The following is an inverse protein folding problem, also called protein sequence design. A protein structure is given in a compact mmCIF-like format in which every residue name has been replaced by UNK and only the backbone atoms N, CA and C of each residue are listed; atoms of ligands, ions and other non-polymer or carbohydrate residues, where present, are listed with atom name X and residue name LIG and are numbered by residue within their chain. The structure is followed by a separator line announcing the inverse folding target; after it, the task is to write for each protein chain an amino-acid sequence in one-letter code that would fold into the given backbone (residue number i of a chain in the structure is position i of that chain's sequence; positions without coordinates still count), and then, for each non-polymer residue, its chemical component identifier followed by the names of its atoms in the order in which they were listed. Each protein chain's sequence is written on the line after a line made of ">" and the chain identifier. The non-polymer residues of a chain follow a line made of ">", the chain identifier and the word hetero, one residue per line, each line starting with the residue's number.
data_IF_462946649740
#
_entry.id   IF_462946649740
#
_cell.length_a   1.000
_cell.length_b   1.000
_cell.length_c   1.000
_cell.angle_alpha   90.00
_cell.angle_beta   90.00
_cell.angle_gamma   90.00
#
_symmetry.space_group_name_H-M   'P 1'
#
loop_
_entity.id
_entity.type
_entity.pdbx_description
1 polymer ?
#
# COMPACT_ATOMS: atom_id res chain seq x y z
N UNK A 1 -16.73 -11.52 -21.79
CA UNK A 1 -16.71 -12.97 -21.70
C UNK A 1 -16.32 -13.41 -19.94
N UNK A 2 -17.12 -13.95 -19.86
CA UNK A 2 -17.01 -14.03 -18.39
C UNK A 2 -15.71 -15.20 -18.20
N UNK A 3 -14.80 -15.00 -17.50
CA UNK A 3 -13.28 -16.03 -17.46
C UNK A 3 -14.26 -16.46 -15.73
N UNK A 4 -14.01 -17.53 -14.92
CA UNK A 4 -14.32 -18.16 -14.03
C UNK A 4 -12.73 -18.32 -13.56
N UNK A 5 -12.00 -17.85 -12.55
CA UNK A 5 -11.05 -18.06 -12.11
C UNK A 5 -11.31 -18.97 -10.79
N UNK A 6 -11.04 -20.12 -10.90
CA UNK A 6 -10.92 -21.11 -9.74
C UNK A 6 -9.98 -20.04 -8.99
N UNK A 7 -8.91 -19.99 -8.47
CA UNK A 7 -8.17 -19.17 -7.88
C UNK A 7 -7.10 -18.32 -7.58
N UNK A 8 -7.43 -16.95 -7.41
CA UNK A 8 -6.15 -16.21 -7.57
C UNK A 8 -5.76 -15.28 -6.63
N UNK A 9 -4.22 -15.33 -6.77
CA UNK A 9 -3.87 -14.28 -6.16
C UNK A 9 -3.06 -13.48 -7.21
N UNK A 10 -2.66 -12.34 -6.84
CA UNK A 10 -2.29 -11.01 -7.66
C UNK A 10 -3.35 -9.87 -7.78
N UNK A 11 -2.61 -9.04 -8.78
CA UNK A 11 -4.00 -8.22 -9.64
C UNK A 11 -4.46 -8.35 -10.74
N UNK A 12 -5.39 -9.08 -10.24
CA UNK A 12 -6.92 -8.62 -11.60
C UNK A 12 -7.61 -7.74 -11.62
N UNK A 13 -7.65 -7.24 -13.32
CA UNK A 13 -7.79 -6.08 -13.84
C UNK A 13 -9.56 -6.53 -14.42
N UNK A 14 -10.28 -5.55 -13.73
CA UNK A 14 -11.59 -5.73 -14.27
C UNK A 14 -12.09 -4.05 -15.16
N UNK A 15 -12.38 -4.27 -16.20
CA UNK A 15 -12.83 -2.98 -17.49
C UNK A 15 -13.58 -3.45 -18.78
N UNK A 16 -14.38 -2.13 -19.02
CA UNK A 16 -15.15 -2.23 -20.11
C UNK A 16 -16.36 -3.07 -20.16
N UNK A 17 -16.85 -3.50 -19.12
CA UNK A 17 -18.20 -3.98 -18.63
C UNK A 17 -17.82 -5.50 -18.49
N UNK A 18 -16.89 -5.93 -17.95
CA UNK A 18 -16.64 -7.32 -17.84
C UNK A 18 -16.74 -7.78 -16.68
N UNK A 19 -16.84 -9.45 -16.59
CA UNK A 19 -17.33 -10.41 -15.83
C UNK A 19 -15.86 -10.69 -15.06
N UNK A 20 -15.63 -10.78 -13.97
CA UNK A 20 -14.54 -11.62 -13.69
C UNK A 20 -15.38 -12.60 -12.18
N UNK A 21 -15.62 -13.83 -12.11
CA UNK A 21 -15.90 -14.73 -11.46
C UNK A 21 -15.02 -15.34 -10.32
N UNK A 22 -14.67 -14.94 -8.72
CA UNK A 22 -13.53 -15.49 -7.95
C UNK A 22 -14.56 -16.91 -7.46
N UNK A 23 -13.98 -17.85 -7.55
CA UNK A 23 -14.76 -19.52 -6.69
C UNK A 23 -13.87 -19.32 -5.24
N UNK A 24 -12.34 -18.99 -5.07
CA UNK A 24 -12.06 -18.45 -3.90
C UNK A 24 -10.74 -17.77 -4.52
N UNK A 25 -9.74 -17.56 -2.65
CA UNK A 25 -8.85 -16.22 -3.29
C UNK A 25 -8.85 -14.94 -2.68
N UNK A 26 -7.51 -14.57 -2.75
CA UNK A 26 -7.61 -13.06 -2.29
C UNK A 26 -6.97 -12.41 -2.96
N UNK A 27 -6.89 -12.24 -3.94
CA UNK A 27 -6.60 -11.05 -5.04
C UNK A 27 -6.45 -9.25 -4.90
N UNK A 28 -5.88 -9.01 -5.74
CA UNK A 28 -6.39 -7.28 -5.37
C UNK A 28 -7.26 -7.49 -6.94
N UNK A 29 -8.25 -6.17 -7.34
CA UNK A 29 -9.08 -6.48 -7.58
C UNK A 29 -9.11 -5.09 -8.27
N UNK A 30 -9.12 -4.50 -9.47
CA UNK A 30 -8.96 -3.34 -10.23
C UNK A 30 -10.02 -3.19 -11.00
N UNK A 31 -10.73 -2.02 -10.19
CA UNK A 31 -11.97 -1.60 -11.51
C UNK A 31 -11.60 -0.50 -12.07
N UNK A 32 -11.60 -0.29 -13.89
CA UNK A 32 -10.91 0.52 -14.57
C UNK A 32 -11.34 1.95 -14.87
N UNK A 33 -12.45 1.64 -15.47
CA UNK A 33 -13.49 2.28 -16.34
C UNK A 33 -14.94 2.43 -15.62
N UNK A 34 -15.38 2.29 -14.62
CA UNK A 34 -16.66 2.72 -14.18
C UNK A 34 -17.72 1.66 -14.91
N UNK A 35 -17.49 1.03 -16.44
CA UNK A 35 -18.77 0.63 -17.29
C UNK A 35 -19.24 -0.34 -17.34
N UNK A 36 -19.93 -0.45 -15.64
CA UNK A 36 -20.72 -1.78 -15.97
C UNK A 36 -20.07 -2.90 -15.81
N UNK A 37 -18.85 -2.84 -14.37
CA UNK A 37 -17.70 -4.33 -14.20
C UNK A 37 -18.43 -4.95 -13.66
N UNK A 38 -18.38 -6.12 -13.74
CA UNK A 38 -19.07 -7.03 -12.53
C UNK A 38 -17.96 -7.76 -12.10
N UNK A 39 -18.12 -7.96 -10.35
CA UNK A 39 -17.40 -9.35 -10.03
C UNK A 39 -18.20 -9.69 -8.78
N UNK A 40 -17.89 -10.98 -9.30
CA UNK A 40 -19.03 -11.91 -8.83
C UNK A 40 -17.58 -12.85 -7.62
N UNK A 41 -18.37 -12.95 -6.48
CA UNK A 41 -17.81 -13.70 -5.32
C UNK A 41 -18.49 -14.84 -4.79
N UNK A 42 -17.72 -16.22 -4.91
CA UNK A 42 -18.71 -17.26 -4.88
C UNK A 42 -18.99 -17.79 -3.18
N UNK A 43 -18.00 -16.86 -2.51
CA UNK A 43 -17.46 -16.86 -1.05
C UNK A 43 -17.33 -15.94 -0.50
N UNK A 44 -17.55 -14.65 -0.40
CA UNK A 44 -18.19 -12.84 0.03
C UNK A 44 -17.53 -12.92 1.44
N UNK A 45 -17.49 -14.05 2.34
CA UNK A 45 -17.43 -13.86 3.75
C UNK A 45 -16.24 -14.46 3.75
N UNK A 46 -15.17 -15.16 2.98
CA UNK A 46 -13.79 -15.41 3.20
C UNK A 46 -12.86 -14.82 2.29
N UNK A 47 -13.72 -13.56 1.73
CA UNK A 47 -12.44 -13.09 0.30
C UNK A 47 -12.03 -12.17 1.08
N UNK A 48 -10.58 -12.01 1.21
CA UNK A 48 -9.94 -11.20 2.24
C UNK A 48 -8.70 -10.36 1.50
N UNK A 49 -9.25 -10.69 0.03
CA UNK A 49 -8.25 -8.97 -1.12
C UNK A 49 -8.84 -8.22 -0.89
N UNK A 50 -8.09 -7.16 -1.93
CA UNK A 50 -8.18 -6.04 -2.05
C UNK A 50 -9.14 -5.41 -3.02
N UNK A 51 -10.01 -4.58 -3.02
CA UNK A 51 -11.04 -3.98 -4.29
C UNK A 51 -10.49 -2.40 -4.29
N UNK A 52 -10.06 -1.80 -5.67
CA UNK A 52 -9.75 -0.97 -5.72
C UNK A 52 -10.94 -0.24 -7.15
N UNK A 53 -10.90 0.73 -7.07
CA UNK A 53 -11.68 1.74 -7.99
C UNK A 53 -13.06 1.05 -8.62
N UNK A 54 -13.52 0.77 -7.33
CA UNK A 54 -15.15 0.38 -7.38
C UNK A 54 -16.29 1.80 -7.57
N UNK A 55 -16.77 1.97 -8.39
CA UNK A 55 -17.19 2.69 -8.54
C UNK A 55 -19.09 2.91 -9.24
N UNK A 56 -19.68 3.88 -9.15
CA UNK A 56 -21.30 4.13 -10.34
C UNK A 56 -20.21 3.36 -11.53
N UNK A 57 -21.53 2.35 -11.18
CA UNK A 57 -21.83 1.67 -12.52
C UNK A 57 -21.29 0.18 -12.20
N UNK A 58 -20.40 -0.23 -11.34
CA UNK A 58 -19.35 -1.15 -11.08
C UNK A 58 -20.40 -2.17 -10.19
N UNK A 59 -20.19 -3.35 -10.01
CA UNK A 59 -21.01 -4.10 -9.31
C UNK A 59 -20.48 -5.20 -8.44
N UNK A 60 -20.52 -5.51 -7.17
CA UNK A 60 -19.69 -6.85 -6.48
C UNK A 60 -21.21 -7.22 -6.39
N UNK A 61 -21.15 -8.97 -6.86
CA UNK A 61 -22.00 -9.77 -6.66
C UNK A 61 -21.79 -10.77 -5.60
N UNK A 62 -22.44 -10.64 -4.74
CA UNK A 62 -22.30 -11.11 -3.37
C UNK A 62 -22.87 -12.75 -3.04
N UNK A 63 -23.36 -13.39 -4.36
CA UNK A 63 -24.42 -14.74 -4.26
C UNK A 63 -25.68 -14.29 -3.10
N UNK A 64 -25.87 -15.21 -2.90
CA UNK A 64 -27.38 -15.42 -1.91
C UNK A 64 -26.82 -15.22 -0.70
N UNK A 65 -26.07 -14.20 -0.15
CA UNK A 65 -25.83 -13.65 1.11
C UNK A 65 -26.60 -12.12 1.48
N UNK A 66 -27.23 -12.78 2.58
CA UNK A 66 -28.25 -11.53 3.07
C UNK A 66 -27.54 -10.51 3.65
N UNK A 67 -27.59 -8.97 3.22
CA UNK A 67 -27.50 -8.10 3.93
C UNK A 67 -28.56 -7.46 4.36
N UNK A 68 -28.36 -6.37 5.91
CA UNK A 68 -29.48 -5.50 5.99
C UNK A 68 -29.08 -4.29 6.91
N UNK A 69 -27.71 -4.18 6.81
CA UNK A 69 -26.73 -3.18 7.17
C UNK A 69 -25.22 -3.14 6.79
N UNK A 70 -24.88 -1.75 6.51
CA UNK A 70 -23.42 -1.75 5.89
C UNK A 70 -22.74 -0.69 6.95
N UNK A 71 -21.65 -0.90 7.09
CA UNK A 71 -20.64 -0.30 7.64
C UNK A 71 -19.00 0.12 6.85
N UNK A 72 -18.91 1.29 6.55
CA UNK A 72 -17.66 2.05 5.65
C UNK A 72 -16.55 2.76 6.80
N UNK A 73 -15.54 2.28 6.96
CA UNK A 73 -14.31 3.09 7.85
C UNK A 73 -13.38 3.55 7.07
N UNK A 74 -12.75 4.59 8.13
CA UNK A 74 -11.65 5.45 7.50
C UNK A 74 -11.05 4.39 7.18
N UNK A 75 -10.34 2.90 7.61
CA UNK A 75 -9.57 2.43 7.04
C UNK A 75 -9.46 1.77 5.69
N UNK A 76 -10.43 1.76 5.17
CA UNK A 76 -11.14 1.21 3.67
C UNK A 76 -11.90 0.16 3.91
N UNK A 77 -12.38 -0.24 4.85
CA UNK A 77 -12.98 -1.73 5.03
C UNK A 77 -14.50 -1.61 4.70
N UNK A 78 -15.11 -2.25 4.18
CA UNK A 78 -16.75 -1.90 3.95
C UNK A 78 -16.83 -3.53 5.00
N UNK A 79 -18.19 -3.16 5.84
CA UNK A 79 -18.75 -5.12 6.67
C UNK A 79 -20.06 -4.07 6.17
N UNK A 80 -20.46 -6.15 5.87
CA UNK A 80 -21.58 -5.88 5.76
C UNK A 80 -22.50 -7.20 6.76
N UNK A 81 -23.40 -6.93 7.53
CA UNK A 81 -24.13 -7.36 8.17
C UNK A 81 -25.60 -7.74 7.82
N UNK A 82 -26.00 -8.80 8.76
CA UNK A 82 -27.57 -9.20 8.88
C UNK A 82 -27.77 -9.51 10.03
N UNK A 83 -29.07 -9.25 10.59
CA UNK A 83 -29.83 -9.32 11.65
C UNK A 83 -28.38 -8.90 12.50
N UNK A 84 -27.34 -8.05 12.80
CA UNK A 84 -26.41 -7.42 13.71
C UNK A 84 -25.64 -8.23 13.55
N UNK A 85 -25.04 -9.35 12.72
CA UNK A 85 -23.89 -10.82 12.33
C UNK A 85 -23.22 -10.03 11.50
N UNK A 86 -22.20 -9.77 11.34
CA UNK A 86 -21.27 -9.84 10.32
C UNK A 86 -20.87 -10.99 9.40
N UNK A 87 -21.66 -10.39 7.88
CA UNK A 87 -21.63 -11.99 6.70
C UNK A 87 -20.49 -11.53 6.36
N UNK A 88 -19.90 -10.73 5.47
CA UNK A 88 -18.80 -10.40 4.88
C UNK A 88 -17.66 -8.96 5.23
N UNK A 89 -16.60 -8.88 5.14
CA UNK A 89 -16.11 -7.29 5.08
C UNK A 89 -15.00 -7.49 3.60
N UNK A 90 -15.37 -6.69 3.22
CA UNK A 90 -14.76 -6.17 1.80
C UNK A 90 -13.61 -4.94 1.97
N UNK A 91 -12.32 -4.93 1.86
CA UNK A 91 -11.57 -4.30 1.61
C UNK A 91 -11.57 -3.12 0.30
N UNK A 92 -12.24 -2.32 0.74
CA UNK A 92 -12.35 -1.68 -0.41
C UNK A 92 -11.46 -0.18 -0.15
N UNK A 93 -10.02 0.35 -1.56
CA UNK A 93 -9.28 1.08 -1.02
C UNK A 93 -9.81 2.25 -2.47
N UNK A 94 -9.25 3.55 -2.06
CA UNK A 94 -9.09 4.89 -3.18
C UNK A 94 -10.37 4.64 -3.69
N UNK A 95 -11.55 4.66 -3.28
CA UNK A 95 -13.29 5.62 -4.11
C UNK A 95 -13.74 6.32 -2.91
N UNK A 96 -14.27 7.15 -3.10
CA UNK A 96 -15.05 8.56 -2.64
C UNK A 96 -16.22 7.78 -1.54
N UNK A 97 -15.91 7.16 -0.81
CA UNK A 97 -17.21 6.43 0.15
C UNK A 97 -17.31 7.04 1.36
N UNK A 98 -18.65 7.36 1.70
CA UNK A 98 -19.07 8.39 2.88
C UNK A 98 -18.68 7.35 3.82
N UNK A 99 -18.33 7.67 5.10
CA UNK A 99 -17.77 6.80 6.35
C UNK A 99 -18.75 7.00 7.75
N UNK A 100 -19.16 5.62 8.28
CA UNK A 100 -20.19 5.55 9.02
C UNK A 100 -20.65 4.23 8.94
N UNK A 101 -22.42 4.43 9.34
CA UNK A 101 -22.85 2.98 9.57
C UNK A 101 -24.52 3.35 9.24
N UNK A 102 -24.89 2.00 8.08
CA UNK A 102 -26.32 2.60 8.07
C UNK A 102 -27.08 1.81 7.86
N UNK A 103 -28.51 1.40 7.96
CA UNK A 103 -29.67 0.36 7.82
C UNK A 103 -29.38 0.50 6.38
N UNK A 104 -29.44 -0.62 5.64
CA UNK A 104 -30.27 -1.07 4.20
C UNK A 104 -31.42 -1.08 4.38
N UNK A 105 -32.26 0.49 3.69
CA UNK A 105 -33.53 0.88 3.63
C UNK A 105 -33.70 0.74 2.30
N UNK A 106 -34.64 0.14 1.56
CA UNK A 106 -35.48 0.00 0.11
C UNK A 106 -34.31 -0.42 -0.57
N UNK A 107 -33.10 -1.50 -0.20
CA UNK A 107 -32.15 -1.15 -1.03
C UNK A 107 -30.93 -0.09 -0.60
N UNK A 108 -30.58 1.45 0.20
CA UNK A 108 -29.92 2.05 0.06
C UNK A 108 -29.40 2.13 1.62
N UNK A 109 -28.22 2.84 1.44
CA UNK A 109 -27.35 2.57 2.78
C UNK A 109 -25.61 3.06 2.80
N UNK A 110 -25.88 4.59 2.78
CA UNK A 110 -24.98 5.55 3.00
C UNK A 110 -24.16 5.46 1.78
N UNK A 111 -24.66 5.84 0.82
CA UNK A 111 -23.75 5.86 -0.65
C UNK A 111 -23.53 4.78 -1.26
N UNK A 112 -24.10 3.45 -0.42
CA UNK A 112 -23.54 2.36 -1.32
C UNK A 112 -25.52 1.74 -1.50
N UNK A 113 -25.52 1.03 -2.82
CA UNK A 113 -26.67 0.13 -2.97
C UNK A 113 -26.44 -1.41 -2.79
N UNK A 114 -27.56 -1.49 -2.26
CA UNK A 114 -27.77 -3.06 -1.93
C UNK A 114 -28.78 -3.43 -2.46
N UNK A 115 -29.33 -4.33 -4.03
CA UNK A 115 -29.90 -5.18 -4.36
C UNK A 115 -30.16 -6.48 -4.08
N UNK A 116 -31.24 -6.55 -4.87
CA UNK A 116 -31.54 -8.86 -5.03
C UNK A 116 -31.56 -8.50 -6.88
N UNK A 117 -30.35 -9.25 -7.53
CA UNK A 117 -30.62 -9.83 -8.82
C UNK A 117 -31.83 -10.55 -8.84
N UNK A 118 -32.07 -10.40 -10.26
CA UNK A 118 -33.25 -11.42 -11.25
C UNK A 118 -33.08 -12.81 -10.60
N UNK A 119 -31.55 -13.31 -10.18
CA UNK A 119 -30.92 -14.27 -10.20
C UNK A 119 -31.45 -14.31 -8.40
N UNK A 120 -31.66 -13.64 -7.86
CA UNK A 120 -32.01 -14.00 -6.42
C UNK A 120 -30.60 -13.51 -5.66
N UNK A 121 -29.65 -13.16 -6.38
CA UNK A 121 -28.53 -12.31 -5.61
C UNK A 121 -28.07 -11.35 -4.76
N UNK A 122 -27.53 -11.17 -3.96
CA UNK A 122 -27.37 -9.92 -3.29
C UNK A 122 -26.06 -9.14 -4.32
N UNK A 123 -26.24 -7.83 -4.82
CA UNK A 123 -25.70 -7.10 -5.46
C UNK A 123 -25.31 -5.21 -4.87
N UNK A 124 -24.16 -5.35 -4.66
CA UNK A 124 -23.86 -4.07 -4.14
C UNK A 124 -23.54 -3.82 -5.08
N UNK A 125 -23.84 -2.14 -5.48
CA UNK A 125 -23.07 -0.77 -6.01
C UNK A 125 -23.35 0.07 -4.89
N UNK A 126 -22.46 1.26 -6.11
CA UNK A 126 -22.21 2.67 -5.59
C UNK A 126 -23.28 3.81 -6.07
N UNK A 127 -23.65 4.55 -5.28
CA UNK A 127 -24.60 5.65 -6.08
C UNK A 127 -24.31 6.77 -6.04
N UNK A 128 -22.93 7.20 -5.52
CA UNK A 128 -21.69 8.52 -5.81
C UNK A 128 -21.22 8.42 -6.97
N UNK A 129 -21.09 9.75 -6.94
CA UNK A 129 -20.53 10.11 -8.48
C UNK A 129 -19.35 9.04 -8.66
N UNK A 130 -18.91 8.84 -9.88
CA UNK A 130 -18.07 8.27 -10.47
C UNK A 130 -16.57 9.39 -10.26
N UNK A 131 -15.56 8.51 -10.39
CA UNK A 131 -14.04 9.33 -9.94
C UNK A 131 -14.01 10.70 -10.82
N UNK A 132 -13.26 11.64 -10.94
CA UNK A 132 -13.05 12.42 -11.88
C UNK A 132 -11.44 11.80 -12.51
N UNK A 133 -11.58 11.37 -13.77
CA UNK A 133 -10.29 10.14 -14.22
C UNK A 133 -9.85 11.68 -15.48
N UNK A 134 -8.49 11.81 -15.75
CA UNK A 134 -7.63 11.86 -16.43
C UNK A 134 -8.10 11.63 -18.27
N UNK A 135 -8.08 13.00 -19.24
CA UNK A 135 -8.32 12.97 -20.07
C UNK A 135 -6.48 12.02 -21.19
N UNK A 136 -5.69 12.04 -20.12
CA UNK A 136 -4.47 11.40 -20.98
C UNK A 136 -3.91 12.96 -20.96
N UNK A 137 -4.09 14.14 -20.61
CA UNK A 137 -3.44 15.19 -21.16
C UNK A 137 -2.37 15.64 -19.86
N UNK A 138 -1.18 16.16 -20.01
CA UNK A 138 -0.34 17.11 -19.36
C UNK A 138 -1.13 18.47 -18.67
N UNK A 139 -1.21 18.94 -17.31
CA UNK A 139 -1.85 20.28 -17.06
C UNK A 139 -1.91 19.67 -15.35
N UNK A 140 -2.28 21.19 -15.10
CA UNK A 140 -2.81 21.52 -13.65
C UNK A 140 -3.86 20.85 -12.80
N UNK A 141 -3.50 20.48 -11.66
CA UNK A 141 -4.40 19.42 -11.05
C UNK A 141 -6.07 20.53 -11.37
N UNK A 142 -6.00 21.64 -10.89
CA UNK A 142 -7.01 22.46 -10.61
C UNK A 142 -7.21 23.06 -12.48
N UNK A 143 -7.06 22.33 -13.33
CA UNK A 143 -7.15 23.06 -14.80
C UNK A 143 -7.85 22.07 -15.15
N UNK A 144 -9.18 22.30 -15.94
CA UNK A 144 -10.51 21.64 -16.44
C UNK A 144 -9.67 20.84 -17.73
N UNK A 145 -8.83 21.06 -18.41
CA UNK A 145 -8.21 20.55 -19.51
C UNK A 145 -7.39 18.89 -19.64
N UNK A 146 -7.00 18.71 -18.50
CA UNK A 146 -6.37 17.60 -18.10
C UNK A 146 -7.12 16.55 -17.40
N UNK A 147 -8.73 16.44 -17.96
CA UNK A 147 -9.89 15.50 -16.88
C UNK A 147 -10.75 15.75 -18.21
N UNK A 148 -11.24 14.30 -17.88
CA UNK A 148 -12.24 13.87 -18.68
C UNK A 148 -13.24 14.52 -18.56
N UNK A 149 -14.25 14.94 -19.60
CA UNK A 149 -15.52 16.40 -20.11
C UNK A 149 -15.17 17.32 -19.39
N UNK A 150 -13.66 18.07 -19.53
CA UNK A 150 -13.21 19.00 -18.73
C UNK A 150 -13.54 19.82 -17.58
N UNK A 151 -13.68 18.99 -16.79
CA UNK A 151 -14.25 19.49 -15.04
C UNK A 151 -13.09 19.04 -14.41
N UNK A 152 -12.17 20.21 -13.48
CA UNK A 152 -11.21 19.88 -12.63
C UNK A 152 -12.06 19.26 -11.30
N UNK A 153 -10.88 18.22 -10.92
CA UNK A 153 -11.42 17.89 -9.28
C UNK A 153 -11.47 19.13 -7.91
N UNK A 154 -12.75 18.66 -7.96
CA UNK A 154 -13.12 19.65 -6.42
C UNK A 154 -12.27 18.72 -5.26
N UNK A 155 -12.37 19.85 -4.42
CA UNK A 155 -12.15 19.25 -2.81
C UNK A 155 -12.92 17.68 -2.38
N UNK A 156 -12.32 16.94 -2.07
CA UNK A 156 -12.70 15.52 -1.63
C UNK A 156 -13.36 14.93 -2.67
N UNK A 157 -13.60 15.10 -3.73
CA UNK A 157 -13.68 13.77 -4.80
C UNK A 157 -12.51 13.18 -5.20
N UNK A 158 -12.86 11.94 -5.22
CA UNK A 158 -11.70 10.67 -5.99
C UNK A 158 -10.84 11.40 -7.43
N UNK A 159 -9.96 11.06 -7.44
CA UNK A 159 -9.32 11.40 -8.58
C UNK A 159 -8.30 9.93 -9.07
N UNK A 160 -8.72 9.32 -10.38
CA UNK A 160 -7.94 8.22 -11.12
C UNK A 160 -7.38 8.61 -12.27
N UNK A 161 -6.11 8.32 -12.40
CA UNK A 161 -5.46 8.65 -13.49
C UNK A 161 -4.88 7.27 -14.13
N UNK A 162 -5.76 7.16 -15.27
CA UNK A 162 -5.48 6.43 -16.36
C UNK A 162 -7.01 6.07 -17.48
N UNK A 163 -6.83 5.26 -18.58
CA UNK A 163 -5.70 4.49 -18.40
C UNK A 163 -4.64 5.03 -19.77
N UNK A 164 -4.51 6.29 -20.00
CA UNK A 164 -3.63 6.71 -21.35
C UNK A 164 -2.59 5.95 -22.11
N UNK A 165 -2.30 5.89 -23.18
CA UNK A 165 -1.76 5.34 -23.77
C UNK A 165 -0.37 6.26 -24.36
N UNK A 166 0.13 7.20 -23.62
CA UNK A 166 1.30 8.08 -23.91
C UNK A 166 1.33 8.79 -21.98
N UNK A 167 2.66 9.12 -21.70
CA UNK A 167 3.22 9.42 -20.78
C UNK A 167 1.90 11.13 -20.84
N UNK A 168 1.86 11.44 -19.86
CA UNK A 168 1.43 13.03 -19.01
C UNK A 168 1.62 12.89 -17.76
N UNK A 169 1.59 14.18 -17.23
CA UNK A 169 2.13 14.23 -15.95
C UNK A 169 0.99 15.32 -15.24
N UNK A 170 0.01 15.38 -14.47
CA UNK A 170 -0.73 16.01 -14.06
C UNK A 170 0.01 16.47 -12.72
N UNK A 171 0.30 18.15 -12.51
CA UNK A 171 1.02 18.84 -11.46
C UNK A 171 -0.06 19.48 -10.31
N UNK A 172 -0.26 18.98 -9.18
CA UNK A 172 -0.36 19.92 -8.03
C UNK A 172 -0.79 21.35 -8.40
N UNK A 173 0.52 22.34 -8.48
CA UNK A 173 -0.08 23.59 -8.75
C UNK A 173 0.38 24.18 -7.94
N UNK A 174 0.11 25.54 -7.96
CA UNK A 174 0.17 26.86 -6.55
C UNK A 174 -0.54 26.62 -5.70
N UNK A 175 -1.81 25.85 -5.94
CA UNK A 175 -2.93 26.01 -4.37
C UNK A 175 -2.84 24.34 -4.72
N UNK A 176 -3.01 24.44 -2.54
CA UNK A 176 -2.86 23.19 -2.21
C UNK A 176 -4.02 22.30 -2.57
N UNK A 177 -3.71 21.21 -3.17
CA UNK A 177 -4.42 19.83 -3.53
C UNK A 177 -5.54 19.09 -2.83
N UNK A 178 -6.31 19.20 -2.47
CA UNK A 178 -7.54 18.18 -1.80
C UNK A 178 -8.15 17.20 -2.83
N UNK A 179 -8.05 15.62 -2.35
CA UNK A 179 -9.07 14.92 -3.12
C UNK A 179 -9.18 14.01 -2.21
N UNK A 180 -10.53 13.59 -2.24
CA UNK A 180 -10.87 12.12 -1.57
C UNK A 180 -10.03 11.18 -1.47
N UNK A 181 -9.90 10.65 -2.81
CA UNK A 181 -9.10 9.21 -2.64
C UNK A 181 -7.88 9.27 -3.71
N UNK A 182 -6.80 9.17 -3.87
CA UNK A 182 -6.42 9.19 -5.22
C UNK A 182 -5.72 7.80 -5.46
N UNK A 183 -5.52 7.80 -6.90
CA UNK A 183 -5.87 6.46 -7.65
C UNK A 183 -5.19 6.57 -9.06
N UNK A 184 -3.45 5.92 -8.69
CA UNK A 184 -2.78 5.90 -10.25
C UNK A 184 -2.73 4.47 -11.24
N UNK A 185 -3.88 4.42 -11.89
CA UNK A 185 -3.66 2.75 -12.50
C UNK A 185 -3.22 2.85 -14.27
N UNK A 186 -2.54 4.01 -14.92
CA UNK A 186 -1.98 3.98 -15.76
C UNK A 186 -0.63 4.29 -15.37
N UNK A 187 0.18 3.08 -16.51
CA UNK A 187 1.74 2.89 -15.95
C UNK A 187 2.63 3.96 -16.61
N UNK A 188 2.00 4.82 -17.81
CA UNK A 188 2.71 5.96 -17.98
C UNK A 188 2.06 7.20 -17.93
N UNK A 189 1.40 7.52 -16.92
CA UNK A 189 0.70 8.54 -15.63
C UNK A 189 1.75 8.95 -14.78
N UNK A 190 2.16 10.74 -14.63
CA UNK A 190 2.39 10.81 -13.24
C UNK A 190 1.58 11.50 -13.02
N UNK A 191 1.52 11.50 -11.59
CA UNK A 191 0.96 12.91 -10.58
C UNK A 191 2.23 13.57 -9.78
N UNK A 192 2.62 15.02 -9.97
CA UNK A 192 3.30 15.56 -9.90
C UNK A 192 2.58 16.24 -8.45
N UNK A 193 3.44 15.80 -7.33
CA UNK A 193 2.74 16.90 -6.16
C UNK A 193 4.28 18.10 -5.86
N UNK A 194 3.80 19.11 -6.12
CA UNK A 194 4.71 20.16 -6.58
C UNK A 194 4.56 21.15 -4.73
N UNK A 195 3.68 21.43 -4.48
CA UNK A 195 3.09 22.15 -3.22
C UNK A 195 2.58 21.19 -2.51
N UNK A 196 1.19 21.16 -1.74
CA UNK A 196 0.80 20.51 -0.75
C UNK A 196 -0.42 19.99 -1.34
N UNK A 197 -0.70 18.62 -1.23
CA UNK A 197 -1.64 17.26 -1.29
C UNK A 197 -2.60 16.90 0.12
N UNK A 198 -3.53 16.96 -0.27
CA UNK A 198 -4.37 16.23 1.39
C UNK A 198 -5.23 15.00 0.64
N UNK A 199 -4.56 13.82 0.41
CA UNK A 199 -5.20 12.52 0.31
C UNK A 199 -6.04 12.03 1.70
N UNK A 200 -7.09 12.76 2.21
CA UNK A 200 -7.23 12.99 3.43
C UNK A 200 -8.06 11.78 3.94
N UNK A 201 -8.86 11.10 3.13
CA UNK A 201 -9.73 9.62 3.68
C UNK A 201 -9.64 8.41 3.41
N UNK A 202 -8.25 8.44 2.21
CA UNK A 202 -7.80 6.60 2.55
C UNK A 202 -6.28 6.89 2.11
N UNK A 203 -5.85 5.73 2.10
CA UNK A 203 -4.58 5.55 1.06
C UNK A 203 -4.64 6.12 0.03
N UNK A 204 -3.41 6.53 -0.81
CA UNK A 204 -2.69 6.84 -1.69
C UNK A 204 -2.38 5.68 -2.69
N UNK A 205 -3.02 5.31 -3.72
CA UNK A 205 -2.70 3.98 -4.19
C UNK A 205 -2.49 4.26 -5.84
N UNK A 206 -0.98 3.68 -5.79
CA UNK A 206 -0.18 3.44 -6.98
C UNK A 206 -0.47 2.21 -7.59
N UNK A 207 -1.51 1.49 -8.91
CA UNK A 207 -1.20 0.60 -9.17
C UNK A 207 -0.71 0.69 -10.30
N UNK A 208 -0.26 1.63 -10.94
CA UNK A 208 0.79 1.71 -12.08
C UNK A 208 0.85 3.29 -12.13
N UNK A 209 2.11 2.81 -12.68
CA UNK A 209 3.10 4.88 -13.20
C UNK A 209 3.61 5.34 -11.82
N UNK A 210 3.62 6.64 -12.05
CA UNK A 210 4.34 7.32 -11.07
C UNK A 210 3.51 8.37 -10.25
N UNK A 211 4.03 8.06 -8.46
CA UNK A 211 3.68 9.38 -8.03
C UNK A 211 4.34 9.78 -7.47
N UNK A 212 4.94 11.20 -7.53
CA UNK A 212 6.41 12.03 -7.53
C UNK A 212 5.95 13.06 -6.44
N UNK A 213 6.44 13.07 -5.54
CA UNK A 213 6.56 14.20 -4.35
C UNK A 213 7.81 15.12 -4.49
N UNK A 214 7.38 16.58 -5.23
CA UNK A 214 8.71 17.43 -5.80
C UNK A 214 9.33 17.75 -4.56
N UNK A 215 10.56 18.87 -4.62
CA UNK A 215 11.34 18.57 -3.39
C UNK A 215 10.12 20.48 -2.43
N UNK A 216 10.26 19.91 -1.27
CA UNK A 216 10.01 21.03 -0.94
C UNK A 216 8.58 20.66 -0.59
N UNK A 217 7.55 19.80 -1.46
CA UNK A 217 6.38 19.58 -1.41
C UNK A 217 6.01 18.42 -0.51
N UNK A 218 4.44 18.25 -0.11
CA UNK A 218 3.98 17.33 0.92
C UNK A 218 3.27 16.97 0.50
N UNK A 219 2.62 15.41 0.61
CA UNK A 219 1.65 14.26 0.31
C UNK A 219 1.29 14.29 1.92
N UNK A 220 0.43 14.47 2.28
CA UNK A 220 -0.62 13.96 3.50
C UNK A 220 -1.58 13.06 3.26
N UNK A 221 -1.74 11.29 3.64
CA UNK A 221 -2.89 10.48 3.17
C UNK A 221 -2.66 9.78 4.19
N UNK A 222 -3.88 8.61 4.19
CA UNK A 222 -3.89 7.94 5.39
C UNK A 222 -3.04 6.98 5.14
N UNK A 223 -2.46 6.58 3.82
CA UNK A 223 -1.61 5.64 3.79
C UNK A 223 -1.06 5.37 2.16
N UNK A 224 0.08 5.21 2.21
CA UNK A 224 0.34 5.02 0.92
C UNK A 224 0.90 2.79 0.33
N UNK A 225 -0.10 2.68 -0.73
CA UNK A 225 0.30 1.52 -1.53
C UNK A 225 0.17 1.20 -2.82
N UNK A 226 1.45 0.36 -3.27
CA UNK A 226 1.48 -0.03 -4.42
C UNK A 226 0.91 -1.28 -4.93
N UNK A 227 0.67 -1.66 -5.64
CA UNK A 227 -0.19 -3.22 -6.46
C UNK A 227 0.45 -3.52 -7.36
N UNK A 228 1.69 -3.35 -7.66
CA UNK A 228 2.38 -3.77 -9.06
C UNK A 228 3.39 -3.16 -8.97
N UNK A 229 4.21 -3.79 -10.52
CA UNK A 229 5.67 -3.60 -10.35
C UNK A 229 6.17 -2.16 -11.11
N UNK A 230 4.93 -1.96 -12.10
CA UNK A 230 4.99 -0.83 -12.56
C UNK A 230 4.53 0.66 -11.50
N UNK A 231 4.23 0.58 -10.44
CA UNK A 231 3.77 1.40 -9.15
C UNK A 231 4.80 2.51 -9.53
N UNK A 232 5.62 3.21 -8.92
CA UNK A 232 6.29 4.15 -8.91
C UNK A 232 6.32 5.32 -7.96
N UNK A 233 7.03 5.53 -6.75
CA UNK A 233 6.80 6.32 -6.07
C UNK A 233 8.03 7.33 -5.82
N UNK A 234 8.50 8.71 -5.59
CA UNK A 234 9.61 9.06 -5.88
C UNK A 234 9.20 10.25 -4.79
N UNK A 235 10.13 10.57 -3.82
CA UNK A 235 10.46 11.64 -2.80
C UNK A 235 11.64 12.18 -3.03
N UNK A 236 11.26 13.64 -3.66
CA UNK A 236 12.53 14.28 -4.26
C UNK A 236 13.15 15.22 -2.80
N UNK A 237 14.45 15.74 -2.93
CA UNK A 237 14.60 16.43 -1.50
C UNK A 237 13.58 17.31 -0.77
N UNK A 238 13.69 17.54 0.35
CA UNK A 238 12.99 17.91 1.15
C UNK A 238 12.02 17.92 1.01
N UNK A 239 11.10 16.65 -0.26
CA UNK A 239 9.70 16.47 -0.21
C UNK A 239 9.56 15.40 0.97
N UNK A 240 8.18 15.56 1.24
CA UNK A 240 7.63 14.74 2.18
C UNK A 240 6.24 14.35 2.14
N UNK A 241 6.50 12.70 2.35
CA UNK A 241 5.43 12.07 2.42
C UNK A 241 5.02 11.71 3.86
N UNK A 242 3.42 12.35 4.26
CA UNK A 242 3.22 12.16 5.24
C UNK A 242 2.01 11.21 5.25
N UNK A 243 2.17 9.78 6.49
CA UNK A 243 1.34 8.95 6.60
C UNK A 243 1.03 8.92 7.75
N UNK A 244 -1.14 8.89 7.79
CA UNK A 244 -1.51 8.86 9.20
C UNK A 244 -1.97 7.54 8.70
N UNK A 245 -1.72 6.38 9.46
CA UNK A 245 -1.67 5.15 9.62
C UNK A 245 -2.95 4.58 9.84
N UNK A 246 -3.59 3.65 8.79
CA UNK A 246 -4.62 2.69 9.19
C UNK A 246 -4.01 1.65 10.54
N UNK A 247 -5.83 1.88 10.86
CA UNK A 247 -5.61 0.94 12.42
C UNK A 247 -5.28 -0.17 12.14
N UNK A 248 -5.20 -0.93 11.37
CA UNK A 248 -4.87 -2.16 11.28
C UNK A 248 -4.32 -3.11 10.22
N UNK A 249 -2.94 -2.10 9.71
CA UNK A 249 -2.47 -2.76 8.38
C UNK A 249 -1.09 -1.92 8.23
N UNK A 250 -0.06 -2.47 6.87
CA UNK A 250 1.06 -1.79 6.88
C UNK A 250 0.58 -0.79 6.67
N UNK A 251 1.50 0.97 6.72
CA UNK A 251 1.45 2.40 6.51
C UNK A 251 1.60 2.62 5.22
N UNK A 252 2.73 2.15 4.17
CA UNK A 252 3.27 1.58 3.41
C UNK A 252 3.44 0.43 2.97
N UNK A 253 2.78 0.02 1.64
CA UNK A 253 3.04 -1.34 0.87
C UNK A 253 3.63 -0.77 0.01
N UNK A 254 4.54 -1.91 -0.53
CA UNK A 254 5.67 -1.15 -1.64
C UNK A 254 5.80 -2.89 -2.72
N UNK A 255 5.00 -2.78 -3.79
CA UNK A 255 5.28 -3.64 -4.91
C UNK A 255 5.69 -3.66 -6.12
N UNK A 256 6.45 -2.23 -5.98
CA UNK A 256 6.84 -1.77 -6.91
C UNK A 256 8.21 -1.01 -6.62
N UNK A 257 8.47 0.17 -7.06
CA UNK A 257 9.66 0.94 -6.47
C UNK A 257 9.15 2.20 -5.59
N UNK A 258 10.10 2.28 -4.50
CA UNK A 258 9.98 3.70 -3.84
C UNK A 258 11.60 4.01 -3.74
N UNK A 259 11.77 5.68 -4.19
CA UNK A 259 12.55 5.87 -4.16
C UNK A 259 12.94 7.64 -3.16
N UNK A 260 13.33 7.51 -2.06
CA UNK A 260 13.46 8.38 -1.36
C UNK A 260 14.75 8.89 -1.34
N UNK A 261 14.83 10.34 -2.23
CA UNK A 261 16.34 11.07 -2.64
C UNK A 261 16.38 12.18 -1.76
N UNK A 262 16.83 12.16 -0.66
CA UNK A 262 16.63 13.42 0.27
C UNK A 262 15.74 14.30 0.43
N UNK A 263 14.58 13.44 0.46
CA UNK A 263 13.49 13.49 0.94
C UNK A 263 12.57 12.94 2.00
N UNK A 264 11.66 12.74 2.82
CA UNK A 264 10.69 12.19 3.51
C UNK A 264 10.03 11.24 3.49
N UNK A 265 9.81 9.81 3.99
CA UNK A 265 8.34 9.51 4.56
C UNK A 265 8.83 9.31 6.05
N UNK A 266 7.23 10.26 6.55
CA UNK A 266 6.65 9.55 7.67
C UNK A 266 5.58 8.56 7.51
N UNK A 267 5.82 7.02 8.37
CA UNK A 267 5.10 6.42 8.17
C UNK A 267 5.00 5.83 9.73
N UNK A 268 5.91 6.87 10.78
CA UNK A 268 6.23 6.31 12.18
C UNK A 268 5.01 6.64 13.07
N UNK A 269 4.97 6.68 14.31
CA UNK A 269 4.20 6.68 15.69
C UNK A 269 3.58 8.21 15.44
N UNK A 270 2.28 8.00 15.75
CA UNK A 270 1.71 9.14 15.55
C UNK A 270 2.51 10.46 16.09
N UNK A 271 2.65 11.17 14.59
CA UNK A 271 2.70 12.27 14.47
C UNK A 271 1.73 13.50 15.77
N UNK A 272 2.91 14.58 16.07
CA UNK A 272 1.80 15.88 16.71
C UNK A 272 1.36 16.25 15.73
N UNK A 273 0.20 16.13 16.37
CA UNK A 273 -1.34 16.55 15.52
C UNK A 273 -2.37 15.89 14.30
N UNK A 274 -1.77 14.24 14.69
CA UNK A 274 -1.93 13.50 13.81
C UNK A 274 -3.26 12.52 14.38
N UNK A 275 -3.75 12.36 14.06
CA UNK A 275 -5.25 11.57 14.72
C UNK A 275 -5.18 10.25 14.60
N UNK A 276 -3.91 9.87 13.59
CA UNK A 276 -3.91 8.78 13.80
C UNK A 276 -2.07 8.24 14.14
N UNK A 277 -1.69 6.85 14.29
CA UNK A 277 -0.43 6.35 14.21
C UNK A 277 -0.03 5.93 13.35
N UNK A 278 0.80 6.13 12.63
CA UNK A 278 1.39 5.62 11.68
C UNK A 278 1.69 3.86 11.89
N UNK A 279 2.29 3.23 11.08
CA UNK A 279 2.70 2.04 10.77
C UNK A 279 3.61 1.26 10.41
N UNK A 280 3.77 -0.15 9.73
CA UNK A 280 4.45 -0.95 9.54
C UNK A 280 4.96 -0.54 7.72
N UNK A 281 6.20 -0.78 7.32
CA UNK A 281 6.82 -0.20 6.14
C UNK A 281 6.46 -2.02 5.33
N UNK A 282 6.08 -2.56 4.21
CA UNK A 282 5.62 -3.93 4.32
C UNK A 282 6.38 -3.42 2.36
N UNK A 283 7.32 -4.40 1.91
CA UNK A 283 8.25 -4.25 1.00
C UNK A 283 8.33 -5.95 0.04
N UNK A 284 7.78 -6.31 -1.08
CA UNK A 284 7.66 -7.14 -1.61
C UNK A 284 7.02 -8.40 -0.73
N UNK A 285 5.98 -8.22 -0.20
CA UNK A 285 4.84 -8.85 0.75
C UNK A 285 3.34 -9.19 0.02
N UNK A 286 3.37 -8.42 -1.17
CA UNK A 286 2.18 -9.60 -2.17
C UNK A 286 2.51 -10.35 -2.65
N UNK A 287 1.71 -10.56 -3.47
CA UNK A 287 1.50 -11.46 -4.41
C UNK A 287 1.60 -11.25 -6.17
N UNK A 288 2.19 -10.07 -6.09
CA UNK A 288 2.83 -9.57 -7.13
C UNK A 288 4.27 -10.14 -7.64
N UNK A 289 4.06 -10.88 -8.76
CA UNK A 289 5.23 -11.83 -9.34
C UNK A 289 6.74 -11.19 -9.29
N UNK A 290 7.06 -10.33 -8.77
CA UNK A 290 8.48 -9.38 -9.51
C UNK A 290 8.83 -9.29 -8.07
N UNK A 291 10.12 -8.34 -8.13
CA UNK A 291 10.60 -7.87 -7.53
C UNK A 291 10.16 -6.28 -6.48
N UNK A 292 9.85 -6.48 -5.15
CA UNK A 292 9.87 -4.88 -5.16
C UNK A 292 10.82 -4.36 -4.32
N UNK A 293 11.17 -2.75 -4.90
CA UNK A 293 12.49 -2.12 -4.70
C UNK A 293 12.33 -1.05 -3.63
N UNK A 294 12.63 -0.82 -2.07
CA UNK A 294 12.66 0.66 -1.82
C UNK A 294 14.22 1.02 -1.65
N UNK A 295 14.71 2.28 -2.23
CA UNK A 295 15.88 2.98 -2.34
C UNK A 295 15.46 4.64 -1.54
N UNK A 296 16.68 4.29 -0.02
CA UNK A 296 16.49 5.68 0.66
C UNK A 296 18.10 6.18 0.00
N UNK A 297 18.00 7.56 0.26
CA UNK A 297 19.48 7.57 -0.76
C UNK A 297 19.59 9.45 -0.50
N UNK A 298 20.83 9.96 -0.28
CA UNK A 298 21.03 11.09 -1.25
C UNK A 298 20.70 12.03 0.42
N UNK A 299 20.85 11.39 1.82
CA UNK A 299 19.94 12.64 2.94
C UNK A 299 18.90 11.67 3.22
N UNK A 300 17.92 11.13 2.47
CA UNK A 300 17.19 10.80 2.62
C UNK A 300 16.40 10.15 3.83
N UNK A 301 15.36 10.21 4.41
CA UNK A 301 14.61 10.11 5.70
C UNK A 301 13.50 8.86 5.95
N UNK A 302 13.64 8.00 6.62
CA UNK A 302 12.01 7.09 6.66
C UNK A 302 11.99 7.18 8.09
N UNK A 303 10.98 7.03 8.40
CA UNK A 303 10.27 7.07 9.82
C UNK A 303 8.91 5.92 9.98
N UNK A 304 9.11 4.74 10.64
CA UNK A 304 7.96 4.20 10.57
C UNK A 304 7.86 3.26 11.91
N UNK A 305 6.95 2.25 12.22
CA UNK A 305 7.55 1.81 13.38
C UNK A 305 7.69 0.19 13.32
N UNK A 306 8.26 -0.06 12.22
CA UNK A 306 8.91 -1.51 11.73
C UNK A 306 8.43 -1.66 10.51
N UNK A 307 9.61 -2.43 9.60
CA UNK A 307 9.69 -3.05 8.50
C UNK A 307 9.87 -4.35 8.22
N UNK A 308 9.06 -4.87 6.69
CA UNK A 308 9.38 -5.91 6.50
C UNK A 308 9.62 -6.26 4.91
N UNK A 309 10.81 -7.02 4.74
CA UNK A 309 10.53 -7.22 3.26
C UNK A 309 10.41 -9.07 3.02
N UNK A 310 9.54 -9.32 2.71
CA UNK A 310 8.82 -10.36 1.49
C UNK A 310 9.79 -11.30 1.18
N UNK A 311 9.75 -12.64 1.32
CA UNK A 311 10.53 -13.29 0.45
C UNK A 311 9.62 -14.59 -0.33
N UNK A 312 9.23 -14.87 -0.95
CA UNK A 312 8.74 -15.58 -1.99
C UNK A 312 8.99 -16.46 -3.38
N UNK A 313 8.68 -17.66 -3.64
CA UNK A 313 9.06 -17.90 -4.83
C UNK A 313 9.22 -17.09 -5.65
N UNK A 314 8.53 -16.12 -6.23
CA UNK A 314 8.08 -15.50 -7.37
C UNK A 314 8.12 -13.64 -7.01
N UNK A 315 8.55 -13.66 -5.22
CA UNK A 315 8.96 -12.17 -5.10
C UNK A 315 10.05 -11.81 -4.30
N UNK A 316 10.24 -10.85 -4.04
CA UNK A 316 11.54 -10.79 -3.14
C UNK A 316 11.38 -9.03 -2.53
N UNK A 317 11.44 -8.55 -1.52
CA UNK A 317 11.32 -7.33 -0.70
C UNK A 317 13.03 -6.96 -1.13
N UNK A 318 13.16 -5.88 -1.41
CA UNK A 318 14.81 -5.20 -1.11
C UNK A 318 14.63 -3.55 -0.26
N UNK A 319 15.52 -3.52 0.37
CA UNK A 319 15.21 -2.47 1.07
C UNK A 319 17.17 -2.36 1.01
N UNK A 320 17.33 -1.35 0.26
CA UNK A 320 18.47 -0.32 0.01
C UNK A 320 18.75 1.35 0.62
N UNK A 321 19.63 1.50 1.87
CA UNK A 321 19.74 2.34 2.80
C UNK A 321 21.14 2.97 2.41
N UNK A 322 21.68 4.09 1.50
CA UNK A 322 22.69 4.13 1.58
C UNK A 322 23.16 6.16 0.96
N UNK A 323 24.45 6.04 1.25
CA UNK A 323 24.34 7.81 1.52
C UNK A 323 24.76 8.23 2.44
N UNK A 324 26.05 9.34 2.83
CA UNK A 324 25.88 10.17 4.08
C UNK A 324 24.96 10.97 4.43
N UNK A 325 24.31 10.73 5.59
CA UNK A 325 22.84 11.54 6.32
C UNK A 325 21.63 11.01 6.06
N UNK A 326 21.89 9.91 5.18
CA UNK A 326 20.79 8.79 5.06
C UNK A 326 20.25 7.79 6.05
N UNK A 327 18.86 7.91 6.45
CA UNK A 327 18.66 7.31 7.59
C UNK A 327 17.53 6.80 7.59
N UNK A 328 17.53 5.61 7.48
CA UNK A 328 16.05 4.99 8.17
C UNK A 328 15.54 4.22 9.56
N UNK A 329 14.51 4.70 10.06
CA UNK A 329 14.70 4.48 11.87
C UNK A 329 13.13 3.71 11.86
N UNK A 330 13.19 2.78 12.58
CA UNK A 330 12.05 1.61 12.89
C UNK A 330 11.72 2.17 14.33
N UNK A 331 10.74 3.48 14.83
CA UNK A 331 10.76 3.58 15.89
C UNK A 331 9.73 2.85 16.75
N UNK A 332 9.79 2.63 18.10
CA UNK A 332 9.03 2.15 19.11
C UNK A 332 7.31 3.17 19.11
N UNK A 333 6.55 2.26 19.30
CA UNK A 333 5.22 3.27 19.55
C UNK A 333 4.61 2.12 20.52
N UNK A 334 4.56 3.43 21.56
CA UNK A 334 4.07 2.71 22.99
C UNK A 334 2.59 2.69 23.31
N UNK A 335 2.10 3.41 22.21
CA UNK A 335 0.53 2.73 22.12
C UNK A 335 0.18 1.35 21.31
N UNK A 336 1.08 0.73 20.85
CA UNK A 336 0.58 -0.50 20.34
C UNK A 336 1.23 -1.29 21.68
N UNK A 337 0.12 -2.16 21.73
CA UNK A 337 0.45 -3.22 22.73
C UNK A 337 0.91 -4.66 22.35
N UNK A 338 1.05 -4.63 20.77
CA UNK A 338 1.78 -6.08 20.13
C UNK A 338 3.60 -5.43 20.14
N UNK A 339 3.71 -6.70 20.52
CA UNK A 339 5.48 -6.39 20.36
C UNK A 339 6.11 -6.49 18.83
N UNK A 340 5.43 -5.89 18.27
CA UNK A 340 5.85 -5.83 16.61
C UNK A 340 5.93 -3.72 16.65
N UNK A 341 6.75 -3.61 17.22
CA UNK A 341 7.17 -1.69 17.03
C UNK A 341 8.54 -1.54 16.81
N UNK A 342 9.12 -1.19 16.32
CA UNK A 342 10.45 -0.97 16.23
C UNK A 342 11.02 -1.83 15.54
N UNK A 343 10.95 -2.95 14.90
CA UNK A 343 11.70 -4.06 14.13
C UNK A 343 11.85 -4.33 12.90
N UNK A 344 13.02 -4.58 12.85
CA UNK A 344 13.32 -4.92 10.95
C UNK A 344 13.54 -6.46 10.79
N UNK A 345 11.84 -6.83 10.06
CA UNK A 345 12.23 -8.35 9.28
C UNK A 345 12.56 -8.66 8.04
N UNK A 346 13.73 -9.46 7.73
CA UNK A 346 13.62 -9.86 6.50
C UNK A 346 13.93 -11.04 6.20
N UNK A 347 13.36 -11.13 5.19
CA UNK A 347 12.95 -12.49 4.83
C UNK A 347 11.42 -13.37 4.96
N UNK A 348 10.26 -12.51 5.94
CA UNK A 348 9.31 -12.73 5.89
C UNK A 348 8.76 -13.57 4.94
N UNK A 349 8.19 -14.78 5.21
CA UNK A 349 7.14 -15.75 4.07
C UNK A 349 6.17 -14.92 3.80
N UNK A 350 5.89 -14.58 2.68
CA UNK A 350 4.67 -14.44 1.90
C UNK A 350 3.07 -15.15 2.77
N UNK A 351 2.37 -14.13 3.55
CA UNK A 351 1.10 -14.99 4.09
C UNK A 351 0.32 -16.05 2.75
N UNK A 352 0.50 -15.36 1.60
CA UNK A 352 -0.14 -16.48 0.74
C UNK A 352 0.85 -17.92 0.66
N UNK A 353 1.73 -17.97 0.71
CA UNK A 353 2.35 -19.57 0.42
C UNK A 353 2.36 -20.35 1.86
N UNK A 354 2.26 -21.18 1.67
CA UNK A 354 2.13 -22.55 2.56
C UNK A 354 3.69 -22.63 3.18
N UNK A 355 3.37 -22.77 4.98
CA UNK A 355 4.19 -22.91 5.68
C UNK A 355 5.57 -23.92 5.25
N UNK A 356 6.40 -23.69 4.62
CA UNK A 356 7.53 -24.65 4.45
C UNK A 356 7.88 -24.99 2.60
N UNK A 357 7.44 -24.01 1.75
CA UNK A 357 7.76 -24.17 0.34
C UNK A 357 8.91 -23.58 0.68
N UNK A 358 10.21 -24.17 -0.90
CA UNK A 358 11.39 -23.29 -0.60
C UNK A 358 11.14 -22.15 -1.45
N UNK A 359 11.88 -21.18 -0.58
CA UNK A 359 12.07 -19.85 -0.94
C UNK A 359 13.47 -19.37 -2.37
N UNK A 360 12.94 -19.40 -3.44
CA UNK A 360 13.89 -19.11 -4.44
C UNK A 360 14.55 -17.67 -4.60
N UNK A 361 13.92 -16.74 -3.94
CA UNK A 361 14.36 -15.56 -4.18
C UNK A 361 14.13 -14.73 -2.56
N UNK A 362 15.46 -14.76 -2.00
CA UNK A 362 15.36 -14.58 -0.83
C UNK A 362 15.03 -12.89 -0.72
N UNK A 363 15.23 -12.10 0.59
CA UNK A 363 14.68 -10.66 0.90
C UNK A 363 16.11 -10.18 1.33
N UNK A 364 16.16 -8.86 0.79
CA UNK A 364 17.27 -7.94 0.40
C UNK A 364 17.76 -7.13 1.41
N UNK A 365 18.60 -7.02 2.52
CA UNK A 365 18.68 -5.63 2.67
C UNK A 365 20.44 -5.06 2.89
N UNK A 366 20.29 -3.84 2.19
CA UNK A 366 22.02 -3.37 2.15
C UNK A 366 21.65 -1.91 2.92
N UNK A 367 22.90 -1.67 3.71
CA UNK A 367 23.35 -0.65 4.53
C UNK A 367 24.63 0.09 4.45
N UNK A 368 24.51 1.36 3.20
CA UNK A 368 26.33 1.20 2.60
C UNK A 368 25.94 2.75 2.46
N UNK A 369 27.59 3.12 2.08
CA UNK A 369 27.88 4.01 2.21
C UNK A 369 27.89 5.40 3.40
N UNK A 370 28.20 4.98 4.49
CA UNK A 370 27.38 6.18 5.86
C UNK A 370 26.14 6.17 6.02
N UNK A 371 25.42 5.17 5.48
CA UNK A 371 23.79 5.16 5.95
C UNK A 371 23.28 5.22 7.50
N UNK A 372 22.67 4.70 8.09
CA UNK A 372 22.07 4.80 9.20
C UNK A 372 20.98 4.11 9.12
N UNK A 373 20.81 2.62 10.05
CA UNK A 373 19.82 1.52 10.24
C UNK A 373 20.03 1.85 11.34
N UNK A 374 18.45 2.07 12.01
CA UNK A 374 17.78 2.34 13.42
C UNK A 374 16.91 1.44 13.88
N UNK A 375 16.60 0.09 15.08
CA UNK A 375 15.67 -0.54 14.72
C UNK A 375 15.50 -0.30 16.62
N UNK A 376 14.17 0.65 17.08
CA UNK A 376 14.05 0.57 18.41
C UNK A 376 14.01 -0.55 19.71
N UNK A 377 14.06 -1.47 18.87
CA UNK A 377 13.70 -3.21 19.19
C UNK A 377 14.46 -4.04 18.97
N UNK A 378 13.71 -5.21 17.64
CA UNK A 378 14.44 -6.32 17.26
C UNK A 378 14.73 -6.60 16.04
N UNK A 379 15.35 -7.05 15.64
CA UNK A 379 15.78 -7.41 14.06
C UNK A 379 15.68 -9.03 13.99
N UNK A 380 15.14 -9.32 12.89
CA UNK A 380 15.47 -11.13 12.46
C UNK A 380 15.95 -10.74 10.58
N UNK A 381 16.62 -11.87 10.39
CA UNK A 381 16.97 -11.99 9.03
C UNK A 381 16.42 -13.87 8.89
N UNK A 382 15.63 -13.76 7.96
CA UNK A 382 15.66 -15.55 7.74
C UNK A 382 15.17 -16.37 8.59
N UNK A 383 14.06 -15.20 9.62
CA UNK A 383 14.00 -16.02 10.75
C UNK A 383 12.63 -17.15 10.29
N UNK A 384 12.61 -18.56 11.08
CA UNK A 384 11.15 -19.32 10.90
C UNK A 384 11.34 -20.25 9.47
N UNK A 385 10.31 -21.36 9.35
CA UNK A 385 10.37 -22.22 8.38
C UNK A 385 9.70 -21.47 7.05
N UNK A 386 10.55 -21.20 6.14
CA UNK A 386 9.95 -20.76 4.94
C UNK A 386 10.72 -19.57 4.50
N UNK A 387 11.11 -19.10 5.61
CA UNK A 387 11.64 -17.16 5.75
C UNK A 387 13.16 -17.53 5.15
N UNK A 388 13.68 -16.94 4.13
CA UNK A 388 14.67 -16.40 3.08
C UNK A 388 15.05 -14.96 3.34
N UNK A 389 16.41 -14.79 3.79
CA UNK A 389 16.83 -13.62 3.78
C UNK A 389 18.61 -13.19 3.99
N UNK A 390 18.40 -11.89 3.34
CA UNK A 390 19.81 -11.41 3.36
C UNK A 390 20.41 -10.11 3.77
N UNK A 391 21.04 -9.59 4.79
CA UNK A 391 21.51 -8.65 4.91
C UNK A 391 22.99 -8.15 4.97
N UNK A 392 23.63 -6.67 3.69
CA UNK A 392 24.51 -6.48 3.94
C UNK A 392 25.32 -5.06 4.29
N UNK A 393 25.80 -4.83 5.61
CA UNK A 393 26.39 -3.82 6.07
C UNK A 393 27.96 -3.12 5.58
N UNK A 394 27.72 -2.02 4.82
CA UNK A 394 28.87 -2.15 3.75
C UNK A 394 29.62 -0.55 3.97
N UNK A 395 31.17 -0.50 4.31
CA UNK A 395 31.21 1.06 3.21
C UNK A 395 31.11 2.49 4.14
N UNK A 396 31.19 1.93 5.84
CA UNK A 396 30.69 2.91 6.58
C UNK A 396 29.35 2.52 7.20
N UNK A 397 28.51 1.79 6.48
CA UNK A 397 27.10 1.50 6.75
C UNK A 397 27.10 1.11 8.26
N UNK A 398 25.78 1.62 9.11
CA UNK A 398 25.47 1.01 9.99
C UNK A 398 24.36 0.61 10.68
N UNK A 399 23.97 -0.02 11.18
CA UNK A 399 23.34 -0.59 11.78
C UNK A 399 23.08 -0.80 13.08
N UNK A 400 21.93 -0.02 13.75
CA UNK A 400 21.66 -0.17 15.21
C UNK A 400 20.41 -0.81 15.84
N UNK A 401 20.58 -2.21 16.33
CA UNK A 401 19.64 -2.77 16.87
C UNK A 401 19.27 -2.19 18.41
N UNK A 402 18.50 -1.77 18.71
CA UNK A 402 18.25 -1.46 19.97
C UNK A 402 18.22 -1.73 21.48
N UNK A 403 17.49 -2.13 22.29
CA UNK A 403 17.57 -3.29 23.07
C UNK A 403 17.43 -4.87 23.15
N UNK A 404 16.73 -4.80 21.94
CA UNK A 404 16.09 -6.17 21.18
C UNK A 404 17.69 -6.78 20.70
N UNK A 405 17.30 -8.15 20.31
CA UNK A 405 18.35 -9.46 19.90
C UNK A 405 18.75 -8.95 18.33
N UNK A 406 19.23 -9.27 17.79
CA UNK A 406 19.28 -9.48 15.91
C UNK A 406 19.36 -11.62 16.04
N UNK A 407 18.47 -11.64 15.30
CA UNK A 407 18.43 -13.40 15.21
C UNK A 407 18.87 -13.58 13.77
N UNK A 408 19.57 -14.43 13.33
CA UNK A 408 19.67 -14.79 11.72
C UNK A 408 19.73 -16.20 11.70
N UNK A 409 19.06 -16.71 10.91
CA UNK A 409 18.64 -17.70 10.52
C UNK A 409 17.96 -19.11 11.15
N UNK A 410 17.70 -18.38 12.32
CA UNK A 410 17.17 -18.87 13.03
C UNK A 410 15.93 -19.82 12.54
N UNK A 411 15.66 -21.12 12.20
CA UNK A 411 15.11 -21.95 11.77
C UNK A 411 14.41 -21.83 10.23
N UNK A 412 15.34 -20.81 9.58
CA UNK A 412 14.98 -20.62 8.44
C UNK A 412 16.42 -20.34 7.81
N UNK A 413 16.08 -19.42 6.12
CA UNK A 413 18.02 -19.24 5.75
C UNK A 413 18.28 -17.95 6.07
N UNK A 414 18.90 -17.49 7.09
CA UNK A 414 19.97 -15.86 6.83
C UNK A 414 21.10 -16.32 7.00
N UNK A 415 20.93 -14.55 6.41
CA UNK A 415 22.64 -14.68 6.18
C UNK A 415 22.81 -13.00 6.45
N UNK A 416 23.87 -12.69 7.09
CA UNK A 416 24.56 -11.17 7.29
C UNK A 416 26.12 -11.31 6.98
N UNK A 417 26.50 -10.18 6.14
CA UNK A 417 27.33 -9.89 5.85
C UNK A 417 28.14 -8.42 6.45
N UNK A 418 28.91 -8.42 7.38
CA UNK A 418 29.63 -6.81 7.84
C UNK A 418 31.05 -6.87 6.78
N UNK A 419 31.33 -5.42 5.62
CA UNK A 419 32.14 -5.55 4.95
C UNK A 419 32.44 -4.08 5.23
N UNK A 420 34.24 -4.15 4.35
CA UNK A 420 34.70 -2.72 4.23
C UNK A 420 34.19 -1.87 5.39
N UNK A 421 34.18 -1.71 6.03
CA UNK A 421 33.80 -0.72 7.25
C UNK A 421 32.92 -0.31 7.98
N UNK A 422 31.71 -1.52 7.82
CA UNK A 422 30.37 -1.23 8.11
C UNK A 422 30.16 -1.68 9.69
N UNK A 423 29.21 -1.37 9.98
CA UNK A 423 29.26 -1.66 11.85
C UNK A 423 27.61 -2.28 11.98
N UNK A 424 27.49 -3.19 12.56
CA UNK A 424 25.75 -3.73 13.31
C UNK A 424 26.44 -3.53 14.49
N UNK A 425 25.45 -3.37 15.26
CA UNK A 425 25.02 -2.82 17.01
C UNK A 425 23.81 -3.58 17.46
N UNK A 426 24.20 -4.46 18.25
CA UNK A 426 22.71 -5.10 18.64
C UNK A 426 22.70 -5.61 20.48
N UNK A 427 22.17 -5.27 21.20
CA UNK A 427 21.20 -5.35 22.43
C UNK A 427 22.34 -4.71 23.46
N UNK A 428 22.47 -3.83 23.50
CA UNK A 428 23.19 -2.83 24.03
C UNK A 428 24.80 -3.16 24.58
N UNK A 429 25.15 -3.65 23.84
CA UNK A 429 26.59 -4.12 24.06
C UNK A 429 27.26 -5.29 22.99
N UNK A 430 26.61 -5.69 22.29
CA UNK A 430 26.89 -6.55 20.61
C UNK A 430 27.77 -6.09 19.87
N UNK A 431 28.33 -6.16 19.51
CA UNK A 431 28.90 -5.39 18.12
C UNK A 431 29.55 -6.10 17.12
N UNK A 432 29.31 -6.20 15.54
CA UNK A 432 29.81 -6.70 14.97
C UNK A 432 30.55 -5.82 14.05
N UNK A 433 32.42 -5.58 13.91
CA UNK A 433 32.72 -4.53 12.80
C UNK A 433 34.04 -5.33 11.85
N UNK A 434 33.53 -4.95 10.65
CA UNK A 434 34.57 -5.23 10.10
C UNK A 434 36.02 -4.21 9.78
N UNK A 435 36.78 -4.89 10.17
CA UNK A 435 38.36 -4.26 9.98
C UNK A 435 38.65 -3.79 8.36
#
# INVERSE_FOLDING_TARGET
>A
MASTIAAGTGLLTIGNGNTIELASGAPTILFQDGKADLLRLDQPGSFTGTIVGFNAGDTIDLGLLPVSSVSYGYNGVLTLSNAGTVVARLNLLAGAYPVGSWQVVKGAAGGFLVSVGADGHTRLSVATPAPVTASGQSGAYAAAAPWVGGTAPGTGIATTLGPAASPYVIATGTVNAASGALLITGAQGTLEVDRYMLAAWQPAVVAAGTLAVAANAVLQSSGLVQLGPAASTRVDRNGMIVVGGLANGSAVTVEGTLLVNGGKVLAGPKQAGATTTGGTIAIGLGDGALPAVATVQAGGQVYDTGTRLGAGPVSAGTLVVTGVGTNWSDLADPTQTQNTTGTMLVGVPDPGIGAGTPVSSPASLVVAQGAVLTEAGYAAIGVGPGSAGAATVSAGGRWQVGAGALSVGAGGSGSLAVLNGGTVAAGGGGSFLSG
#
